data_IF_025948466648
#
_entry.id   IF_025948466648
#
_cell.length_a   1.000
_cell.length_b   1.000
_cell.length_c   1.000
_cell.angle_alpha   90.00
_cell.angle_beta   90.00
_cell.angle_gamma   90.00
#
_symmetry.space_group_name_H-M   'P 1'
#
loop_
_entity.id
_entity.type
_entity.pdbx_description
1 polymer ?
#
# COMPACT_ATOMS: atom_id res chain seq x y z
N UNK A 1 -9.67 -5.50 4.06
CA UNK A 1 -9.82 -5.70 5.17
C UNK A 1 -9.32 -4.20 6.09
N UNK A 2 -10.27 -4.61 7.30
CA UNK A 2 -9.39 -3.54 7.65
C UNK A 2 -9.12 -3.71 9.23
N UNK A 3 -7.89 -3.50 9.94
CA UNK A 3 -7.02 -3.83 11.12
C UNK A 3 -6.98 -3.25 12.02
N UNK A 4 -6.81 -1.40 11.64
CA UNK A 4 -6.43 -0.68 12.54
C UNK A 4 -6.63 0.43 12.05
N UNK A 5 -7.16 1.96 12.68
CA UNK A 5 -7.11 3.10 12.29
C UNK A 5 -5.73 3.77 11.17
N UNK A 6 -5.16 3.32 11.82
CA UNK A 6 -3.63 4.53 11.53
C UNK A 6 -3.21 2.98 10.34
N UNK A 7 -2.15 3.78 9.65
CA UNK A 7 -1.32 3.06 8.43
C UNK A 7 -2.22 1.79 8.47
N UNK A 8 -3.10 1.56 8.33
CA UNK A 8 -4.06 0.13 8.38
C UNK A 8 -3.28 -0.85 7.06
N UNK A 9 -2.63 -0.47 5.54
CA UNK A 9 -2.62 -1.30 4.75
C UNK A 9 -0.41 -1.67 5.19
N UNK A 10 -0.31 -1.53 6.49
CA UNK A 10 0.71 -2.08 6.86
C UNK A 10 0.02 -3.58 7.25
N UNK A 11 -0.76 -3.73 8.21
CA UNK A 11 -1.03 -4.88 8.63
C UNK A 11 -1.81 -5.54 7.46
N UNK A 12 -2.41 -5.25 6.23
CA UNK A 12 -2.81 -5.98 5.65
C UNK A 12 -1.93 -6.22 4.55
N UNK A 13 -0.83 -5.82 4.65
CA UNK A 13 0.05 -6.14 3.39
C UNK A 13 0.57 -7.40 4.37
N UNK A 14 1.28 -7.40 5.54
CA UNK A 14 1.81 -8.41 6.32
C UNK A 14 0.95 -9.59 6.50
N UNK A 15 -0.49 -9.49 7.10
CA UNK A 15 -1.16 -10.71 6.27
C UNK A 15 -1.36 -10.80 5.22
N UNK A 16 -1.06 -10.27 4.03
CA UNK A 16 -0.95 -10.66 2.82
C UNK A 16 0.00 -11.73 2.52
N UNK A 17 1.08 -11.52 2.83
CA UNK A 17 2.11 -12.19 2.67
C UNK A 17 2.32 -13.38 3.78
N UNK A 18 1.32 -13.00 4.70
CA UNK A 18 1.91 -14.85 5.39
C UNK A 18 0.68 -15.22 4.80
N UNK A 19 -0.89 -15.30 4.43
CA UNK A 19 -1.44 -15.83 3.52
C UNK A 19 -0.83 -16.63 2.36
N UNK A 20 0.06 -15.94 1.49
CA UNK A 20 0.32 -16.20 0.64
C UNK A 20 1.49 -17.59 0.67
N UNK A 21 2.17 -17.02 1.77
CA UNK A 21 3.49 -18.28 2.08
C UNK A 21 2.91 -19.53 3.02
N UNK A 22 2.10 -19.27 3.37
CA UNK A 22 1.85 -20.04 4.29
C UNK A 22 0.69 -21.50 3.36
N UNK A 23 -0.12 -20.60 2.19
CA UNK A 23 -0.89 -21.34 1.13
C UNK A 23 0.38 -22.28 0.61
N UNK A 24 1.67 -21.49 -0.14
CA UNK A 24 2.66 -22.33 -0.78
C UNK A 24 3.17 -23.38 0.11
N UNK A 25 3.22 -23.04 1.33
CA UNK A 25 3.59 -24.59 2.64
C UNK A 25 2.86 -25.75 2.10
N UNK A 26 1.79 -25.25 2.66
CA UNK A 26 0.14 -26.17 2.55
C UNK A 26 0.22 -26.81 1.22
N UNK A 27 0.58 -26.15 -0.01
CA UNK A 27 0.27 -26.69 -1.24
C UNK A 27 1.36 -27.65 -1.20
N UNK A 28 2.46 -27.48 -0.62
CA UNK A 28 4.07 -28.43 -0.99
C UNK A 28 3.85 -29.15 0.21
N UNK A 29 2.99 -29.26 1.13
CA UNK A 29 2.93 -30.75 1.60
C UNK A 29 1.98 -31.34 2.13
N UNK A 30 1.07 -30.72 1.23
CA UNK A 30 -0.23 -31.64 1.00
C UNK A 30 -1.46 -31.11 1.99
N UNK A 31 -0.76 -30.27 2.93
CA UNK A 31 -1.67 -29.73 4.17
C UNK A 31 -3.18 -29.17 3.98
N UNK A 32 -4.18 -29.33 4.87
CA UNK A 32 -5.43 -28.40 4.80
C UNK A 32 -5.77 -28.13 6.51
N UNK A 33 -6.43 -27.94 6.65
CA UNK A 33 -7.13 -27.90 8.38
C UNK A 33 -8.57 -27.04 8.23
N UNK A 34 -9.06 -27.21 9.51
CA UNK A 34 -10.38 -26.78 9.90
C UNK A 34 -10.23 -25.65 10.73
N UNK A 35 -11.09 -24.73 10.43
CA UNK A 35 -11.13 -23.15 10.94
C UNK A 35 -13.09 -23.38 11.54
N UNK A 36 -13.09 -24.02 12.91
CA UNK A 36 -14.69 -24.30 12.97
C UNK A 36 -15.40 -25.37 11.62
N UNK A 37 -15.96 -25.63 11.28
CA UNK A 37 -16.49 -25.42 10.05
C UNK A 37 -16.40 -25.37 8.89
N UNK A 38 -15.35 -24.76 8.67
CA UNK A 38 -14.58 -24.63 7.51
C UNK A 38 -13.36 -24.73 6.98
N UNK A 39 -13.54 -25.82 6.43
CA UNK A 39 -12.24 -26.16 5.29
C UNK A 39 -11.63 -25.03 4.81
N UNK A 40 -10.34 -25.31 5.59
CA UNK A 40 -9.19 -24.43 4.61
C UNK A 40 -8.29 -25.03 4.19
N UNK A 41 -8.42 -24.61 2.76
CA UNK A 41 -7.06 -25.00 1.46
C UNK A 41 -6.50 -23.89 1.35
N UNK A 42 -5.13 -24.57 0.74
CA UNK A 42 -4.22 -23.23 0.22
C UNK A 42 -4.86 -22.59 -1.25
N UNK A 43 -6.11 -22.97 -2.15
CA UNK A 43 -6.58 -21.80 -3.07
C UNK A 43 -7.45 -20.89 -2.09
N UNK A 44 -8.05 -21.29 -1.06
CA UNK A 44 -8.63 -20.33 0.24
C UNK A 44 -8.35 -19.38 0.43
N UNK A 45 -6.94 -19.56 0.95
CA UNK A 45 -6.16 -18.16 1.46
C UNK A 45 -5.36 -17.19 0.21
N UNK A 46 -5.01 -18.41 -0.83
CA UNK A 46 -4.60 -17.32 -1.83
C UNK A 46 -5.83 -16.77 -2.54
N UNK A 47 -6.96 -16.52 -2.42
CA UNK A 47 -8.28 -16.24 -2.93
C UNK A 47 -8.44 -15.14 -1.73
N UNK A 48 -7.68 -15.34 -0.55
CA UNK A 48 -8.37 -13.69 0.39
C UNK A 48 -6.62 -13.02 0.07
N UNK A 49 -5.84 -13.40 -0.32
CA UNK A 49 -4.76 -12.70 -0.18
C UNK A 49 -4.85 -12.04 -1.64
N UNK A 50 -5.40 -12.58 -3.07
CA UNK A 50 -5.38 -12.01 -3.88
C UNK A 50 -6.41 -10.59 -3.68
N UNK A 51 -7.60 -11.21 -2.88
CA UNK A 51 -8.42 -9.97 -2.68
C UNK A 51 -7.62 -8.83 -2.46
N UNK A 52 -6.92 -9.07 -1.14
CA UNK A 52 -6.09 -7.40 -0.68
C UNK A 52 -5.00 -6.83 -1.59
N UNK A 53 -4.57 -7.61 -2.47
CA UNK A 53 -4.00 -7.53 -3.75
C UNK A 53 -4.41 -6.52 -4.35
N UNK A 54 -5.31 -6.97 -4.94
CA UNK A 54 -6.52 -6.32 -6.18
C UNK A 54 -6.96 -4.78 -5.45
N UNK A 55 -7.27 -5.12 -4.13
CA UNK A 55 -8.03 -4.06 -3.16
C UNK A 55 -7.03 -2.82 -3.09
N UNK A 56 -5.72 -3.10 -2.96
CA UNK A 56 -4.45 -2.53 -2.55
C UNK A 56 -4.71 -1.55 -3.81
N UNK A 57 -4.00 -2.42 -4.85
CA UNK A 57 -4.03 -2.02 -6.57
C UNK A 57 -5.53 -1.27 -7.52
N UNK A 58 -6.50 -0.99 -6.77
CA UNK A 58 -7.87 -0.61 -7.26
C UNK A 58 -8.56 -0.89 -7.40
N UNK A 59 -9.32 -2.13 -6.72
CA UNK A 59 -10.74 -2.94 -6.64
C UNK A 59 -11.13 -2.68 -5.46
N UNK A 60 -11.21 -1.41 -5.12
CA UNK A 60 -12.19 -0.75 -3.56
C UNK A 60 -12.94 -0.03 -4.62
N UNK A 61 -13.97 0.51 -3.39
CA UNK A 61 -15.31 1.37 -3.50
C UNK A 61 -14.93 2.96 -4.39
N UNK A 62 -13.82 3.22 -3.80
CA UNK A 62 -12.81 4.86 -4.62
C UNK A 62 -12.10 4.96 -5.77
N UNK A 63 -12.14 3.27 -6.30
CA UNK A 63 -11.32 3.54 -7.62
C UNK A 63 -9.75 3.80 -7.87
N UNK A 64 -9.29 3.57 -6.43
CA UNK A 64 -7.93 4.41 -6.40
C UNK A 64 -7.03 3.20 -5.97
N UNK A 65 -5.92 3.14 -6.74
CA UNK A 65 -4.66 2.06 -6.22
C UNK A 65 -3.82 3.16 -5.10
N UNK A 66 -3.91 2.53 -4.48
CA UNK A 66 -3.30 2.75 -2.99
C UNK A 66 -1.73 2.77 -2.96
N UNK A 67 -0.85 2.18 -4.33
CA UNK A 67 0.35 2.27 -5.03
C UNK A 67 0.19 3.59 -5.73
N UNK A 68 1.26 3.95 -5.36
CA UNK A 68 1.60 5.36 -6.19
C UNK A 68 2.35 5.16 -7.31
N UNK A 69 1.39 5.72 -8.36
CA UNK A 69 1.94 5.55 -9.62
C UNK A 69 1.49 3.99 -10.62
N UNK A 70 0.85 4.09 -9.59
CA UNK A 70 0.26 2.41 -10.39
C UNK A 70 -1.79 2.68 -10.71
N UNK A 71 -1.79 2.61 -12.50
CA UNK A 71 -3.35 2.51 -12.63
C UNK A 71 -3.55 3.98 -13.17
N UNK A 72 -4.81 4.02 -13.23
CA UNK A 72 -5.22 5.42 -13.71
C UNK A 72 -5.86 6.37 -12.63
N UNK A 73 -5.77 5.93 -10.84
CA UNK A 73 -5.61 6.85 -9.93
C UNK A 73 -5.39 6.38 -8.77
N UNK A 74 -4.51 7.33 -8.37
CA UNK A 74 -3.32 7.03 -7.31
C UNK A 74 -3.20 8.38 -6.48
N UNK A 75 -3.14 8.35 -5.11
CA UNK A 75 -2.53 9.37 -4.45
C UNK A 75 -1.37 10.34 -5.11
N UNK A 76 -1.84 11.38 -4.97
CA UNK A 76 -0.72 12.42 -4.99
C UNK A 76 0.00 13.60 -4.52
N UNK A 77 -0.64 13.70 -3.39
CA UNK A 77 -0.25 14.35 -2.42
C UNK A 77 0.11 13.71 -0.83
N UNK A 78 0.98 12.54 -1.35
CA UNK A 78 1.34 11.60 0.25
C UNK A 78 2.16 12.42 1.02
N UNK A 79 2.61 11.77 2.16
CA UNK A 79 3.34 12.15 3.06
C UNK A 79 4.79 12.09 3.42
N UNK A 80 5.48 12.34 2.52
CA UNK A 80 6.74 11.96 2.21
C UNK A 80 7.36 13.16 1.57
N UNK A 81 8.57 13.59 2.34
CA UNK A 81 9.65 14.43 2.38
C UNK A 81 10.51 14.52 0.69
N UNK A 82 11.10 13.60 0.37
CA UNK A 82 11.67 14.10 -1.02
C UNK A 82 10.25 13.71 -1.99
N UNK A 83 9.48 13.41 -1.92
CA UNK A 83 8.13 13.36 -3.00
C UNK A 83 7.84 15.14 -2.93
N UNK A 84 7.33 15.25 -1.98
CA UNK A 84 6.84 17.04 -1.68
C UNK A 84 7.42 18.02 -2.53
N UNK A 85 9.04 18.31 -2.08
CA UNK A 85 10.10 18.68 -1.99
C UNK A 85 10.70 18.41 -3.74
N UNK A 86 10.85 19.91 -3.87
CA UNK A 86 11.62 20.33 -5.55
C UNK A 86 12.64 19.10 -5.65
N UNK A 87 12.95 18.82 -6.82
CA UNK A 87 14.20 17.95 -7.24
C UNK A 87 15.62 19.09 -7.41
N UNK A 88 16.38 18.53 -6.62
CA UNK A 88 17.94 19.32 -7.32
C UNK A 88 18.13 20.00 -8.42
N UNK A 89 17.48 19.38 -9.50
CA UNK A 89 17.64 19.63 -10.83
C UNK A 89 16.78 21.23 -11.21
N UNK A 90 15.64 20.80 -10.32
CA UNK A 90 14.93 22.65 -10.72
C UNK A 90 15.26 23.43 -9.44
N UNK A 91 15.43 23.08 -7.96
CA UNK A 91 15.84 23.63 -7.33
C UNK A 91 17.11 23.53 -6.52
N UNK A 92 18.17 23.78 -6.98
CA UNK A 92 19.72 23.62 -6.52
C UNK A 92 20.24 24.05 -5.40
N UNK A 93 19.40 24.97 -4.89
CA UNK A 93 19.76 25.79 -3.55
C UNK A 93 19.17 25.00 -2.00
N UNK A 94 19.86 24.89 -1.12
CA UNK A 94 19.59 24.37 0.38
C UNK A 94 18.25 24.95 0.83
N UNK A 95 17.48 23.74 1.26
CA UNK A 95 15.87 23.97 1.39
C UNK A 95 16.33 24.28 3.26
N UNK A 96 16.54 25.35 3.83
CA UNK A 96 16.27 25.70 5.48
C UNK A 96 14.91 24.97 6.14
N UNK A 97 15.44 24.34 7.22
CA UNK A 97 14.71 23.89 8.21
C UNK A 97 13.02 23.73 8.14
N UNK A 98 12.82 25.13 8.30
CA UNK A 98 11.25 25.16 8.16
C UNK A 98 10.88 26.15 7.03
N UNK A 99 11.75 26.47 5.89
CA UNK A 99 11.29 26.64 4.60
C UNK A 99 10.94 24.97 3.72
N UNK A 100 10.44 23.96 4.40
CA UNK A 100 10.21 22.93 3.86
C UNK A 100 8.41 22.65 4.32
N UNK A 101 7.95 23.63 5.25
CA UNK A 101 6.52 23.55 5.45
C UNK A 101 5.72 24.45 4.31
N UNK A 102 6.25 25.60 4.71
CA UNK A 102 5.53 26.63 3.54
C UNK A 102 6.88 26.93 2.27
N UNK A 103 6.33 26.65 1.02
CA UNK A 103 5.21 26.11 0.53
C UNK A 103 4.82 24.92 0.12
N UNK A 104 5.82 23.79 0.74
CA UNK A 104 5.68 22.20 0.06
C UNK A 104 4.55 21.91 0.43
N UNK A 105 5.09 21.79 2.34
CA UNK A 105 3.74 20.59 3.32
C UNK A 105 2.59 20.77 3.50
N UNK A 106 2.47 21.91 3.40
CA UNK A 106 0.77 22.47 3.31
C UNK A 106 0.28 23.11 2.00
N UNK A 107 0.70 22.76 0.90
CA UNK A 107 0.69 23.17 -0.46
C UNK A 107 -1.07 21.71 -0.76
N UNK A 108 -1.71 22.36 -1.68
CA UNK A 108 -2.65 22.11 -2.11
C UNK A 108 -2.54 21.19 -3.81
N UNK A 109 -1.22 21.41 -3.78
CA UNK A 109 -0.70 20.95 -5.17
C UNK A 109 -0.20 19.54 -4.79
N UNK A 110 -0.33 18.28 -5.73
CA UNK A 110 0.25 17.33 -5.83
C UNK A 110 1.64 17.05 -5.64
N UNK A 111 2.81 16.18 -5.38
CA UNK A 111 4.10 16.13 -4.96
C UNK A 111 4.27 16.30 -6.20
N UNK A 112 5.61 17.16 -6.41
CA UNK A 112 6.07 17.33 -7.63
C UNK A 112 7.26 15.78 -8.37
N UNK A 113 7.66 15.00 -7.11
CA UNK A 113 8.12 13.88 -7.34
C UNK A 113 6.83 12.60 -6.85
N UNK A 114 6.72 11.68 -8.49
CA UNK A 114 5.87 10.80 -8.24
C UNK A 114 6.72 9.84 -7.45
N UNK A 115 6.50 9.12 -6.29
CA UNK A 115 7.27 8.23 -5.08
C UNK A 115 6.68 6.55 -6.02
N UNK A 116 6.66 6.32 -6.88
CA UNK A 116 6.62 5.30 -7.96
C UNK A 116 6.54 3.68 -7.35
N UNK A 117 5.44 2.92 -6.75
CA UNK A 117 5.70 1.94 -6.35
C UNK A 117 5.26 2.22 -4.70
N UNK A 118 5.09 3.40 -4.16
CA UNK A 118 4.61 3.49 -2.10
C UNK A 118 3.48 2.74 -2.46
N UNK A 119 3.77 2.42 -1.03
CA UNK A 119 1.87 2.15 -0.39
C UNK A 119 1.81 3.07 0.66
N UNK A 120 0.68 3.59 0.32
CA UNK A 120 0.48 4.65 1.69
C UNK A 120 0.21 3.83 2.63
N UNK A 121 -0.20 4.19 3.62
CA UNK A 121 -1.03 3.84 4.89
C UNK A 121 -2.48 3.10 4.56
N UNK A 122 -3.24 3.87 3.60
CA UNK A 122 -3.96 3.76 2.77
C UNK A 122 -5.54 3.69 3.28
N UNK A 123 -6.70 3.61 3.00
CA UNK A 123 -8.30 4.45 3.85
C UNK A 123 -8.30 3.58 5.22
N UNK A 124 -9.50 4.22 5.51
CA UNK A 124 -9.82 4.37 6.93
C UNK A 124 -10.80 3.01 6.70
N UNK A 125 -11.60 2.87 7.90
CA UNK A 125 -12.94 1.62 8.60
C UNK A 125 -13.98 1.95 6.86
N UNK A 126 -14.22 3.09 6.44
CA UNK A 126 -14.94 3.65 5.51
C UNK A 126 -14.83 3.87 3.89
N UNK A 127 -13.65 2.86 3.74
CA UNK A 127 -12.61 2.98 2.78
C UNK A 127 -12.47 4.21 2.11
N UNK A 128 -12.64 5.44 3.29
CA UNK A 128 -12.39 6.66 2.11
C UNK A 128 -10.79 7.46 2.63
N UNK A 129 -10.20 8.26 1.58
CA UNK A 129 -8.74 8.49 1.68
C UNK A 129 -8.86 9.92 1.37
N UNK A 130 -8.52 10.69 1.93
CA UNK A 130 -8.91 12.13 1.65
C UNK A 130 -7.33 12.66 0.43
N UNK A 131 -6.41 11.67 0.20
CA UNK A 131 -5.03 12.31 -0.33
C UNK A 131 -4.56 13.28 0.17
N UNK A 132 -4.31 13.70 1.69
CA UNK A 132 -3.96 15.03 2.54
C UNK A 132 -2.48 14.31 2.92
N UNK A 133 -1.53 15.19 2.46
CA UNK A 133 -0.02 14.97 3.07
C UNK A 133 0.13 15.41 4.56
N UNK A 134 -1.20 16.37 5.30
CA UNK A 134 -0.91 16.36 6.82
C UNK A 134 -1.53 15.28 7.68
N UNK A 135 -2.29 14.22 7.06
CA UNK A 135 -2.85 12.97 7.16
C UNK A 135 -1.24 11.57 6.77
N UNK A 136 -0.47 11.88 8.21
CA UNK A 136 0.58 10.42 8.25
C UNK A 136 -0.21 9.15 8.32
N UNK A 137 -1.27 9.39 8.85
CA UNK A 137 -1.56 8.00 9.69
C UNK A 137 -2.43 7.07 8.25
N UNK A 138 -2.90 8.13 7.06
CA UNK A 138 -3.17 7.11 6.24
C UNK A 138 -2.34 7.60 4.66
N UNK A 139 -1.52 8.52 4.63
CA UNK A 139 -0.93 9.08 3.37
C UNK A 139 0.70 8.53 3.74
N UNK A 140 1.29 8.39 4.98
CA UNK A 140 2.50 7.98 5.08
C UNK A 140 2.86 6.68 4.31
N UNK A 141 3.55 6.00 3.17
CA UNK A 141 4.31 5.34 2.56
C UNK A 141 5.43 4.76 3.68
N UNK A 142 5.51 3.30 4.27
CA UNK A 142 6.44 2.87 5.27
C UNK A 142 7.26 1.90 4.45
N UNK A 143 8.49 1.25 4.53
CA UNK A 143 8.96 0.84 3.85
C UNK A 143 8.91 -1.01 4.17
N UNK A 144 8.14 -0.97 5.68
CA UNK A 144 7.77 -2.36 5.61
C UNK A 144 6.73 -2.45 5.15
N UNK A 145 5.87 -1.80 5.10
CA UNK A 145 4.31 -1.73 3.72
C UNK A 145 4.82 -2.76 2.71
N UNK A 146 5.84 -1.87 1.76
CA UNK A 146 6.15 -2.14 0.65
C UNK A 146 6.76 -3.28 0.56
N UNK A 147 8.17 -3.29 2.06
CA UNK A 147 8.79 -5.20 2.09
C UNK A 147 7.68 -6.57 2.08
N UNK A 148 6.59 -5.86 2.66
CA UNK A 148 5.55 -7.37 2.50
C UNK A 148 4.48 -8.16 1.63
N UNK A 149 4.78 -6.88 0.82
CA UNK A 149 3.68 -6.76 -0.50
C UNK A 149 4.62 -7.00 -1.76
N UNK A 150 5.98 -6.90 -1.62
CA UNK A 150 6.92 -7.70 -3.11
C UNK A 150 6.52 -8.98 -3.24
N UNK A 151 6.74 -10.35 -1.91
CA UNK A 151 6.09 -11.58 -1.59
C UNK A 151 4.96 -11.55 -2.91
N UNK A 152 3.65 -10.92 -2.27
CA UNK A 152 2.42 -11.96 -2.93
C UNK A 152 2.47 -11.09 -4.58
N UNK A 153 3.39 -9.85 -4.46
CA UNK A 153 2.98 -9.02 -6.15
C UNK A 153 3.70 -10.49 -7.02
N UNK A 154 5.20 -10.74 -6.30
CA UNK A 154 6.16 -11.47 -7.30
C UNK A 154 5.26 -13.26 -7.31
N UNK A 155 4.61 -13.72 -6.49
CA UNK A 155 3.97 -14.81 -6.55
C UNK A 155 2.99 -14.63 -7.61
N UNK A 156 1.38 -13.69 -7.48
CA UNK A 156 0.51 -13.33 -7.97
C UNK A 156 1.15 -13.48 -9.61
N UNK A 157 1.65 -11.89 -9.85
CA UNK A 157 2.96 -12.42 -11.76
C UNK A 157 3.01 -13.41 -12.11
N UNK A 158 3.58 -14.19 -11.39
CA UNK A 158 4.14 -15.65 -11.97
C UNK A 158 2.83 -16.63 -11.88
N UNK A 159 1.80 -16.41 -11.43
CA UNK A 159 1.05 -17.71 -11.77
C UNK A 159 -0.39 -17.03 -12.35
N UNK A 160 -0.49 -15.38 -13.01
CA UNK A 160 -0.73 -15.10 -14.48
C UNK A 160 -0.22 -15.90 -15.69
N UNK A 161 -0.89 -17.28 -15.49
CA UNK A 161 -0.70 -17.81 -17.44
C UNK A 161 -1.92 -19.02 -16.89
#
# INVERSE_FOLDING_TARGET
MYKLPESNLQYVTSITFLLTTYAKYMKATRHTFNCGNLLVTPNSLLYVAKRQVDYILGENPIRMSYMVGFGPNFPKRIHHRGSSLPSLASHPQAIGCDSGFEPFFHSANPNPNILTGAIVGGPNQNDGYPDERSDYSHSEPATYINAAMVGPLAYFAATLN
#
